data_IF_834868027553
#
_entry.id   IF_834868027553
#
_cell.length_a   1.000
_cell.length_b   1.000
_cell.length_c   1.000
_cell.angle_alpha   90.00
_cell.angle_beta   90.00
_cell.angle_gamma   90.00
#
_symmetry.space_group_name_H-M   'P 1'
#
loop_
_entity.id
_entity.type
_entity.pdbx_description
1 polymer ?
#
# COMPACT_ATOMS: atom_id res chain seq x y z
N UNK A 1 23.70 8.68 -4.81
CA UNK A 1 23.22 8.18 -5.42
C UNK A 1 21.69 8.77 -5.00
N UNK A 2 20.87 9.43 -5.68
CA UNK A 2 19.60 9.87 -5.24
C UNK A 2 18.44 8.83 -5.23
N UNK A 3 17.55 8.76 -4.56
CA UNK A 3 16.18 7.23 -4.96
C UNK A 3 15.99 7.40 -6.36
N UNK A 4 16.26 8.12 -6.85
CA UNK A 4 15.21 8.06 -8.67
C UNK A 4 15.99 6.93 -9.14
N UNK A 5 17.65 7.32 -9.24
CA UNK A 5 18.75 6.98 -9.76
C UNK A 5 18.93 5.66 -8.98
N UNK A 6 18.91 5.23 -7.98
CA UNK A 6 18.77 4.38 -7.68
C UNK A 6 17.56 2.89 -7.46
N UNK A 7 16.75 3.47 -7.90
CA UNK A 7 15.40 2.62 -7.99
C UNK A 7 15.06 2.37 -9.64
N UNK A 8 15.96 3.34 -10.71
CA UNK A 8 16.06 3.12 -11.58
C UNK A 8 16.92 2.34 -12.07
N UNK A 9 18.41 2.20 -11.55
CA UNK A 9 19.74 1.32 -11.26
C UNK A 9 18.57 -0.62 -10.93
N UNK A 10 18.01 -0.39 -10.18
CA UNK A 10 17.41 -2.05 -9.94
C UNK A 10 16.26 -2.20 -10.41
N UNK A 11 15.41 -1.41 -11.25
CA UNK A 11 14.72 -1.80 -12.21
C UNK A 11 15.04 -1.87 -13.62
N UNK A 12 16.39 -1.75 -13.63
CA UNK A 12 17.42 -2.06 -14.91
C UNK A 12 18.05 -3.37 -14.76
N UNK A 13 18.41 -4.11 -13.89
CA UNK A 13 19.27 -5.14 -13.37
C UNK A 13 18.22 -6.10 -14.17
N UNK A 14 19.37 -7.10 -14.92
CA UNK A 14 18.89 -8.52 -15.45
C UNK A 14 18.98 -9.12 -14.11
N UNK A 15 17.91 -10.34 -14.33
CA UNK A 15 18.15 -10.98 -13.44
C UNK A 15 19.20 -11.62 -13.31
N UNK A 16 20.07 -12.20 -14.16
CA UNK A 16 21.34 -12.69 -13.05
C UNK A 16 22.22 -11.61 -12.57
N UNK A 17 22.29 -10.23 -12.60
CA UNK A 17 22.58 -9.17 -12.25
C UNK A 17 21.84 -8.29 -10.99
N UNK A 18 20.70 -8.92 -10.50
CA UNK A 18 19.78 -8.90 -9.65
C UNK A 18 20.16 -10.64 -8.41
N UNK A 19 20.50 -11.50 -9.09
CA UNK A 19 20.42 -12.35 -8.27
C UNK A 19 22.14 -12.41 -7.73
N UNK A 20 23.21 -11.89 -8.63
CA UNK A 20 24.20 -11.50 -7.89
C UNK A 20 24.54 -10.38 -6.58
N UNK A 21 22.93 -10.05 -6.11
CA UNK A 21 22.91 -9.15 -4.93
C UNK A 21 22.92 -9.69 -3.84
N UNK A 22 22.98 -11.30 -4.07
CA UNK A 22 22.76 -12.14 -2.71
C UNK A 22 24.36 -12.99 -2.64
N UNK A 23 23.80 -13.45 -1.44
CA UNK A 23 24.95 -14.29 -0.98
C UNK A 23 25.33 -15.21 -1.92
N UNK A 24 26.61 -15.99 -2.54
CA UNK A 24 26.37 -17.43 -3.20
C UNK A 24 25.93 -18.51 -2.30
N UNK A 25 26.21 -18.35 -1.11
CA UNK A 25 26.05 -19.62 0.29
C UNK A 25 24.21 -19.66 0.08
N UNK A 26 24.11 -20.78 0.21
CA UNK A 26 22.41 -20.66 0.70
C UNK A 26 22.51 -21.21 2.24
N UNK A 27 21.87 -20.70 2.94
CA UNK A 27 21.52 -20.99 4.66
C UNK A 27 20.03 -21.25 4.49
N UNK A 28 19.58 -22.32 5.31
CA UNK A 28 18.04 -22.59 6.11
C UNK A 28 17.79 -21.94 6.85
N UNK A 29 16.47 -21.45 6.42
CA UNK A 29 15.75 -20.90 7.57
C UNK A 29 14.58 -21.05 8.12
N UNK A 30 13.81 -20.89 9.03
CA UNK A 30 12.67 -20.69 9.43
C UNK A 30 12.03 -19.14 9.32
N UNK A 31 10.98 -19.04 8.03
CA UNK A 31 10.51 -17.74 8.20
C UNK A 31 9.10 -17.37 8.69
N UNK A 32 8.57 -16.59 9.42
CA UNK A 32 7.53 -16.11 9.75
C UNK A 32 6.67 -15.36 8.03
N UNK A 33 5.89 -15.63 7.34
CA UNK A 33 5.37 -14.65 6.15
C UNK A 33 4.13 -13.92 6.60
N UNK A 34 4.06 -12.88 6.87
CA UNK A 34 3.44 -11.48 7.12
C UNK A 34 3.70 -10.54 6.74
N UNK A 35 2.30 -9.31 6.85
CA UNK A 35 3.09 -8.05 6.48
C UNK A 35 2.44 -7.85 4.69
N UNK A 36 1.75 -8.89 4.25
CA UNK A 36 1.46 -9.04 2.67
C UNK A 36 2.33 -9.47 1.76
N UNK A 37 1.73 -8.52 0.63
CA UNK A 37 2.86 -9.51 -0.89
C UNK A 37 2.67 -8.70 -1.99
N UNK A 38 3.47 -8.59 -2.96
CA UNK A 38 3.56 -7.79 -3.83
C UNK A 38 4.65 -8.16 -5.19
N UNK A 39 4.27 -7.67 -6.21
CA UNK A 39 5.18 -8.42 -7.41
C UNK A 39 5.99 -6.66 -8.30
N UNK A 40 7.11 -6.77 -8.61
CA UNK A 40 7.91 -5.42 -9.00
C UNK A 40 8.30 -5.69 -11.19
N UNK A 41 8.28 -5.21 -11.45
CA UNK A 41 8.72 -5.41 -12.71
C UNK A 41 9.68 -4.82 -12.71
N UNK A 42 10.78 -6.04 -13.57
CA UNK A 42 12.43 -4.95 -13.37
C UNK A 42 12.51 -5.63 -15.28
N UNK A 43 13.90 -5.77 -15.68
CA UNK A 43 14.41 -6.18 -16.89
C UNK A 43 14.24 -7.23 -17.22
N UNK A 44 13.26 -7.45 -18.05
CA UNK A 44 12.58 -8.84 -18.32
C UNK A 44 12.23 -10.02 -17.71
N UNK A 45 12.28 -9.04 -16.23
CA UNK A 45 11.27 -10.68 -15.53
C UNK A 45 10.68 -9.55 -14.27
N UNK A 46 9.56 -10.20 -13.32
CA UNK A 46 9.05 -9.82 -12.62
C UNK A 46 10.24 -10.27 -10.95
N UNK A 47 10.36 -9.56 -9.94
CA UNK A 47 10.66 -9.71 -8.57
C UNK A 47 9.39 -9.74 -7.49
N UNK A 48 9.00 -10.84 -7.16
CA UNK A 48 8.17 -11.35 -6.63
C UNK A 48 8.68 -11.20 -5.14
N UNK A 49 7.79 -10.49 -4.20
CA UNK A 49 8.17 -10.77 -2.45
C UNK A 49 7.20 -10.89 -1.79
N UNK A 50 7.27 -11.84 -1.16
CA UNK A 50 6.43 -11.55 0.43
C UNK A 50 7.24 -11.28 1.03
N UNK A 51 6.23 -10.53 2.73
CA UNK A 51 6.90 -9.84 3.78
C UNK A 51 6.86 -11.01 4.98
N UNK A 52 7.64 -10.62 5.40
CA UNK A 52 8.28 -11.34 6.96
C UNK A 52 8.54 -10.53 8.06
N UNK A 53 7.95 -11.08 9.02
CA UNK A 53 7.71 -10.05 10.52
C UNK A 53 9.37 -10.70 11.58
N UNK A 54 9.25 -12.26 11.22
CA UNK A 54 10.51 -12.62 11.92
C UNK A 54 11.28 -13.79 11.11
N UNK A 55 12.57 -13.97 11.54
CA UNK A 55 12.92 -15.42 10.95
C UNK A 55 13.64 -16.09 12.01
N UNK A 56 13.83 -17.42 11.75
CA UNK A 56 15.05 -18.24 12.72
C UNK A 56 15.93 -19.01 11.96
N UNK A 57 17.47 -18.57 12.40
CA UNK A 57 18.51 -19.44 11.39
C UNK A 57 18.86 -20.79 11.87
N UNK A 58 18.89 -21.57 10.64
CA UNK A 58 18.74 -23.30 11.06
C UNK A 58 20.15 -23.53 11.89
N UNK A 59 21.09 -23.18 11.71
CA UNK A 59 22.33 -23.41 11.92
C UNK A 59 22.53 -22.75 12.87
N UNK A 60 22.22 -21.86 13.65
CA UNK A 60 22.63 -20.70 15.16
C UNK A 60 21.51 -21.17 16.12
N UNK A 61 20.15 -20.90 15.52
CA UNK A 61 19.02 -21.24 16.36
C UNK A 61 18.67 -19.80 16.66
N UNK A 62 19.14 -18.92 16.01
CA UNK A 62 19.16 -17.49 16.46
C UNK A 62 17.74 -17.06 16.08
N UNK A 63 16.64 -16.10 16.42
CA UNK A 63 15.52 -15.42 16.09
C UNK A 63 15.95 -13.90 15.95
N UNK A 64 15.48 -14.07 14.71
CA UNK A 64 15.35 -12.20 14.48
C UNK A 64 13.84 -12.15 14.41
N UNK A 65 13.76 -10.85 15.01
CA UNK A 65 12.28 -10.23 14.67
C UNK A 65 12.86 -8.74 13.91
N UNK A 66 12.13 -8.63 13.01
CA UNK A 66 11.74 -7.56 12.27
C UNK A 66 11.36 -8.00 10.85
N UNK A 67 11.22 -6.34 10.04
CA UNK A 67 10.44 -6.78 8.64
C UNK A 67 11.56 -7.32 7.50
N UNK A 68 11.41 -7.77 6.78
CA UNK A 68 12.44 -8.66 5.61
C UNK A 68 10.91 -9.02 4.37
N UNK A 69 11.91 -9.41 3.35
CA UNK A 69 11.06 -9.49 1.69
C UNK A 69 12.06 -11.43 1.76
N UNK A 70 11.03 -12.06 1.60
CA UNK A 70 11.65 -13.34 0.94
C UNK A 70 11.22 -13.07 -0.64
N UNK A 71 11.79 -13.46 -2.00
CA UNK A 71 12.01 -12.83 -2.83
C UNK A 71 12.26 -13.95 -3.94
N UNK A 72 11.80 -14.20 -5.30
CA UNK A 72 11.74 -14.94 -6.56
C UNK A 72 11.65 -14.18 -7.87
N UNK A 73 12.46 -14.69 -8.43
CA UNK A 73 12.18 -14.08 -9.68
C UNK A 73 11.25 -14.88 -11.08
N UNK A 74 9.90 -14.46 -11.57
CA UNK A 74 9.01 -14.35 -12.10
C UNK A 74 9.18 -14.18 -13.45
N UNK A 75 8.95 -15.31 -14.86
CA UNK A 75 8.76 -14.61 -15.98
C UNK A 75 7.62 -13.71 -16.36
N UNK A 76 7.45 -13.33 -17.12
CA UNK A 76 6.08 -12.28 -17.98
C UNK A 76 5.09 -13.11 -18.25
N UNK A 77 5.32 -14.41 -18.91
CA UNK A 77 4.31 -15.59 -19.31
C UNK A 77 3.80 -16.19 -17.83
N UNK A 78 4.51 -16.09 -17.22
CA UNK A 78 3.95 -16.97 -15.51
C UNK A 78 3.14 -15.61 -14.72
N UNK A 79 3.53 -14.29 -15.24
CA UNK A 79 2.94 -13.22 -14.60
C UNK A 79 1.69 -13.34 -15.64
N UNK A 80 1.60 -12.81 -16.36
CA UNK A 80 0.30 -12.78 -17.16
C UNK A 80 -0.53 -14.11 -17.46
N UNK A 81 -0.25 -15.37 -16.97
CA UNK A 81 -1.19 -16.43 -16.42
C UNK A 81 -1.75 -16.38 -15.19
N UNK A 82 -1.22 -15.33 -14.06
CA UNK A 82 -2.01 -15.11 -12.45
C UNK A 82 -1.38 -16.33 -11.52
N UNK A 83 -1.97 -15.86 -10.51
CA UNK A 83 -1.62 -16.41 -9.13
C UNK A 83 0.08 -16.68 -8.78
N UNK A 84 0.99 -16.01 -9.56
CA UNK A 84 1.99 -15.43 -9.22
C UNK A 84 2.66 -15.02 -7.49
N UNK A 85 1.40 -14.44 -7.11
CA UNK A 85 1.35 -14.11 -5.24
C UNK A 85 0.46 -15.70 -4.32
N UNK A 86 0.00 -16.35 -5.06
CA UNK A 86 -0.61 -17.39 -4.09
C UNK A 86 0.63 -18.33 -4.11
N UNK A 87 1.66 -18.66 -4.18
CA UNK A 87 2.57 -19.52 -3.62
C UNK A 87 2.63 -19.65 -2.27
N UNK A 88 2.52 -18.82 -1.44
CA UNK A 88 2.87 -18.67 -0.12
C UNK A 88 1.64 -18.50 0.51
N UNK A 89 1.14 -19.14 1.81
CA UNK A 89 0.42 -18.12 2.37
C UNK A 89 0.53 -17.36 3.22
N UNK A 90 -0.15 -16.68 3.51
CA UNK A 90 0.23 -15.12 4.70
C UNK A 90 0.01 -15.79 6.27
N UNK A 91 0.75 -15.18 7.29
CA UNK A 91 0.59 -15.57 8.86
C UNK A 91 1.19 -17.30 8.88
N UNK A 92 2.39 -17.49 8.20
CA UNK A 92 2.45 -18.71 8.03
C UNK A 92 4.22 -19.22 8.05
N UNK A 93 4.55 -20.28 9.00
CA UNK A 93 5.47 -20.39 9.33
C UNK A 93 6.12 -21.24 7.94
N UNK A 94 7.22 -21.03 7.08
CA UNK A 94 7.97 -22.14 5.82
C UNK A 94 9.27 -22.09 6.13
N UNK A 95 10.00 -23.12 5.89
CA UNK A 95 11.43 -23.75 6.09
C UNK A 95 11.69 -23.78 4.97
N UNK A 96 13.19 -22.34 4.55
CA UNK A 96 13.52 -22.45 3.15
C UNK A 96 14.68 -22.21 2.92
N UNK A 97 15.38 -23.15 1.87
CA UNK A 97 16.70 -22.70 1.72
C UNK A 97 16.75 -21.50 0.73
N UNK A 98 17.78 -20.75 1.27
CA UNK A 98 17.76 -19.42 0.94
C UNK A 98 19.11 -18.31 0.93
N UNK A 99 19.44 -17.53 0.28
CA UNK A 99 20.74 -16.48 0.00
C UNK A 99 20.38 -15.12 0.19
N UNK A 100 21.21 -14.95 1.45
CA UNK A 100 21.05 -13.85 2.09
C UNK A 100 21.55 -12.62 1.26
N UNK A 101 20.94 -11.13 1.37
CA UNK A 101 21.16 -9.95 0.49
C UNK A 101 22.25 -9.65 1.00
N UNK A 102 22.95 -9.09 -0.21
CA UNK A 102 24.71 -8.33 0.10
C UNK A 102 24.05 -7.11 0.90
N UNK A 103 24.50 -6.62 2.26
CA UNK A 103 24.56 -5.24 2.81
C UNK A 103 24.95 -4.08 2.23
N UNK A 104 24.10 -3.30 1.57
CA UNK A 104 25.00 -2.48 1.01
C UNK A 104 24.36 -1.17 0.80
N UNK A 105 24.43 0.16 1.31
CA UNK A 105 24.44 1.95 1.45
C UNK A 105 23.01 1.79 0.44
N UNK A 106 21.80 1.92 1.34
CA UNK A 106 20.82 2.45 0.13
C UNK A 106 20.89 4.28 0.66
N UNK A 107 20.00 4.85 -0.83
CA UNK A 107 19.64 6.50 0.23
C UNK A 107 18.41 6.24 1.01
N UNK A 108 18.28 7.58 1.74
CA UNK A 108 17.07 8.18 2.65
C UNK A 108 15.94 7.49 1.70
N UNK A 109 14.84 6.77 2.22
CA UNK A 109 13.77 6.54 2.03
C UNK A 109 13.39 5.25 1.22
N UNK A 110 14.54 4.77 1.56
CA UNK A 110 14.14 3.11 0.87
C UNK A 110 13.76 2.24 2.27
N UNK A 111 12.81 1.34 2.20
CA UNK A 111 12.51 1.29 3.40
C UNK A 111 13.66 -0.01 4.09
N UNK A 112 13.68 -0.26 5.49
CA UNK A 112 14.69 -1.20 5.78
C UNK A 112 14.57 -2.61 5.37
N UNK A 113 13.35 -2.76 5.01
CA UNK A 113 12.64 -4.60 4.90
C UNK A 113 13.07 -4.41 3.62
N UNK A 114 13.47 -3.79 2.58
CA UNK A 114 14.31 -3.26 1.19
C UNK A 114 15.67 -3.98 1.48
N UNK A 115 16.29 -3.70 2.68
CA UNK A 115 17.48 -4.35 2.83
C UNK A 115 17.63 -5.85 3.69
N UNK A 116 17.01 -6.26 4.30
CA UNK A 116 16.45 -7.57 4.68
C UNK A 116 15.65 -8.22 3.69
N UNK A 117 16.22 -9.01 2.97
CA UNK A 117 16.42 -9.75 1.60
C UNK A 117 16.64 -11.41 1.82
N UNK A 118 15.67 -12.46 1.43
CA UNK A 118 16.30 -13.60 1.23
C UNK A 118 15.48 -14.33 0.06
N UNK A 119 16.85 -14.74 -0.78
CA UNK A 119 16.51 -15.01 -2.53
C UNK A 119 16.45 -16.38 -2.22
N UNK A 120 14.94 -16.47 -2.47
CA UNK A 120 14.61 -18.49 -2.43
C UNK A 120 15.39 -19.06 -3.19
N UNK A 121 15.82 -20.15 -2.82
CA UNK A 121 16.42 -21.21 -3.74
C UNK A 121 16.05 -22.91 -3.96
N UNK A 122 14.74 -22.68 -2.61
CA UNK A 122 14.28 -23.96 -2.48
C UNK A 122 13.18 -24.07 -1.08
N UNK A 123 12.02 -24.12 -1.56
CA UNK A 123 10.70 -24.57 -0.14
C UNK A 123 11.29 -26.02 0.35
N UNK A 124 11.59 -25.88 1.33
CA UNK A 124 11.81 -27.27 2.17
C UNK A 124 10.44 -28.05 2.72
N UNK A 125 10.00 -27.12 4.01
CA UNK A 125 8.80 -27.76 4.28
C UNK A 125 7.91 -26.44 4.39
N UNK A 126 6.55 -26.51 4.34
CA UNK A 126 5.25 -25.54 4.83
C UNK A 126 5.09 -26.05 6.05
N UNK A 127 4.58 -24.88 6.94
CA UNK A 127 3.96 -25.00 8.19
C UNK A 127 5.06 -25.49 9.41
N UNK A 128 5.83 -26.05 8.90
CA UNK A 128 6.88 -26.56 10.08
C UNK A 128 6.58 -25.60 11.55
N UNK A 129 6.26 -26.62 12.81
CA UNK A 129 6.31 -26.27 13.90
C UNK A 129 7.33 -25.32 14.53
N UNK A 130 7.17 -24.26 15.03
CA UNK A 130 8.35 -23.55 15.77
C UNK A 130 7.77 -22.33 16.21
N UNK A 131 8.16 -22.59 18.02
CA UNK A 131 7.67 -22.03 19.28
C UNK A 131 7.77 -20.66 19.12
N UNK A 132 9.07 -20.27 18.89
CA UNK A 132 9.63 -18.65 18.59
C UNK A 132 8.92 -17.72 17.58
N UNK A 133 8.63 -18.75 16.38
CA UNK A 133 7.73 -17.38 15.48
C UNK A 133 6.47 -17.85 15.78
N UNK A 134 5.60 -18.91 16.52
CA UNK A 134 4.51 -19.04 17.01
C UNK A 134 3.99 -17.85 17.71
N UNK A 135 5.38 -17.43 19.15
CA UNK A 135 5.19 -16.01 19.95
C UNK A 135 4.98 -15.27 18.93
N UNK A 136 6.19 -15.01 17.99
CA UNK A 136 5.53 -13.98 17.20
C UNK A 136 4.66 -13.37 16.86
N UNK A 137 4.00 -14.56 15.99
CA UNK A 137 2.71 -14.36 15.35
C UNK A 137 1.60 -14.03 16.75
N UNK A 138 1.45 -14.31 17.40
CA UNK A 138 0.82 -14.25 18.76
C UNK A 138 0.82 -12.51 19.30
N UNK A 139 1.80 -12.17 19.01
CA UNK A 139 2.18 -10.90 19.20
C UNK A 139 1.66 -9.66 18.17
N UNK A 140 1.90 -10.44 16.68
CA UNK A 140 2.24 -9.72 15.07
C UNK A 140 -0.16 -9.85 15.22
N UNK A 141 -0.63 -10.69 15.47
CA UNK A 141 -1.94 -11.30 15.46
C UNK A 141 -2.69 -9.86 16.72
N UNK A 142 -1.64 -9.57 17.71
CA UNK A 142 -2.94 -8.05 18.52
C UNK A 142 -3.37 -6.94 18.20
N UNK A 143 -4.51 -6.38 17.76
CA UNK A 143 -4.76 -5.93 17.14
C UNK A 143 -4.35 -4.13 17.85
N UNK A 144 -3.93 -3.52 16.94
CA UNK A 144 -3.39 -2.30 17.55
C UNK A 144 -4.48 -0.92 17.48
N UNK A 145 -5.28 -0.44 18.07
CA UNK A 145 -6.33 0.11 18.23
C UNK A 145 -6.18 1.51 18.68
N UNK A 146 -6.76 2.71 17.90
CA UNK A 146 -6.45 4.48 18.73
C UNK A 146 -7.92 4.76 18.28
N UNK A 147 -8.02 5.09 20.01
CA UNK A 147 -9.38 6.24 20.10
C UNK A 147 -8.93 7.68 20.39
N UNK A 148 -9.83 8.35 19.33
CA UNK A 148 -9.35 9.75 19.05
C UNK A 148 -10.85 10.28 19.14
N UNK A 149 -10.71 11.52 20.05
CA UNK A 149 -12.08 11.79 20.31
C UNK A 149 -12.94 12.54 18.89
N UNK A 150 -12.18 12.83 18.12
CA UNK A 150 -12.75 13.30 16.68
C UNK A 150 -13.07 12.28 15.55
N UNK A 151 -11.53 11.57 15.29
CA UNK A 151 -11.68 10.19 14.34
C UNK A 151 -12.30 9.16 14.99
N UNK A 152 -12.73 9.43 16.11
CA UNK A 152 -13.67 7.91 16.13
C UNK A 152 -12.63 6.64 17.41
N UNK A 153 -12.82 5.50 16.82
CA UNK A 153 -11.66 4.02 16.57
C UNK A 153 -11.02 3.96 15.60
N UNK A 154 -9.87 3.68 15.42
CA UNK A 154 -8.79 3.97 14.41
C UNK A 154 -8.23 2.48 14.64
N UNK A 155 -8.35 1.37 13.97
CA UNK A 155 -7.42 -0.06 14.33
C UNK A 155 -6.11 -0.39 12.59
N UNK A 156 -4.95 -0.60 13.19
CA UNK A 156 -3.83 -0.48 12.02
C UNK A 156 -3.89 -1.96 11.56
N UNK A 157 -4.27 -1.56 10.25
CA UNK A 157 -3.54 -2.75 9.17
C UNK A 157 -2.43 -2.54 9.51
N UNK A 158 -1.58 -3.41 9.64
CA UNK A 158 -0.21 -3.88 9.80
C UNK A 158 0.25 -4.52 8.76
N UNK A 159 -0.39 -4.59 7.62
CA UNK A 159 0.23 -5.43 6.01
C UNK A 159 0.21 -4.36 5.28
N UNK A 160 -0.47 -3.13 5.61
CA UNK A 160 -0.77 -1.63 4.95
C UNK A 160 -0.03 -0.61 5.85
N UNK A 161 0.22 -0.82 6.99
CA UNK A 161 0.76 0.42 7.76
C UNK A 161 -0.51 1.78 7.44
N UNK A 162 -1.50 1.02 7.44
CA UNK A 162 -2.53 2.14 7.78
C UNK A 162 -3.27 1.73 9.09
N UNK A 163 -4.43 2.57 9.41
CA UNK A 163 -4.89 3.28 10.23
C UNK A 163 -6.51 2.95 9.98
N UNK A 164 -7.35 2.27 9.46
CA UNK A 164 -8.88 1.88 9.31
C UNK A 164 -9.77 3.10 10.47
N UNK A 165 -10.55 3.47 9.88
CA UNK A 165 -12.05 3.99 10.49
C UNK A 165 -12.93 4.30 9.58
N UNK A 166 -13.97 5.08 10.69
CA UNK A 166 -14.82 6.13 10.04
C UNK A 166 -14.99 7.26 10.77
N UNK A 167 -15.28 7.96 9.31
CA UNK A 167 -15.91 9.60 10.71
C UNK A 167 -17.37 10.34 9.94
N UNK A 168 -17.69 11.09 10.15
CA UNK A 168 -18.74 12.08 10.02
C UNK A 168 -18.26 12.98 9.08
N UNK A 169 -18.40 12.94 7.48
CA UNK A 169 -18.17 14.32 6.47
C UNK A 169 -19.58 14.87 6.17
N UNK A 170 -19.73 16.21 6.36
CA UNK A 170 -21.23 16.51 6.03
C UNK A 170 -21.86 15.70 6.22
N UNK A 171 -22.08 15.40 7.28
CA UNK A 171 -23.56 14.36 8.05
C UNK A 171 -23.62 13.09 7.42
N UNK A 172 -22.63 12.69 6.05
CA UNK A 172 -22.50 11.31 5.97
C UNK A 172 -21.38 10.52 6.46
N UNK A 173 -21.34 9.24 6.67
CA UNK A 173 -20.11 8.17 7.25
C UNK A 173 -19.17 7.74 6.08
N UNK A 174 -17.97 8.17 6.33
CA UNK A 174 -17.19 7.91 4.72
C UNK A 174 -16.45 6.99 5.84
N UNK A 175 -15.37 6.20 4.96
CA UNK A 175 -13.90 6.09 5.40
C UNK A 175 -12.51 6.24 5.42
N UNK A 176 -11.74 6.36 6.25
CA UNK A 176 -10.64 6.86 6.47
C UNK A 176 -9.71 6.34 6.85
N UNK A 177 -8.52 6.41 6.26
CA UNK A 177 -7.12 6.01 5.98
C UNK A 177 -5.77 6.73 6.00
N UNK A 178 -4.95 6.25 7.50
CA UNK A 178 -4.29 6.87 7.52
C UNK A 178 -2.60 6.01 7.67
N UNK A 179 -2.07 6.52 6.26
CA UNK A 179 -0.82 5.78 6.01
C UNK A 179 0.16 6.59 7.20
N UNK A 180 0.65 5.67 7.79
CA UNK A 180 1.75 5.37 8.50
C UNK A 180 2.74 5.02 9.13
N UNK A 181 3.85 5.12 9.65
CA UNK A 181 4.82 3.74 9.79
C UNK A 181 4.47 3.07 11.42
N UNK A 182 4.06 1.59 11.28
CA UNK A 182 4.03 1.05 12.45
C UNK A 182 5.04 0.97 13.44
N UNK A 183 5.81 1.14 13.15
CA UNK A 183 7.22 1.48 14.16
C UNK A 183 7.28 2.37 14.81
N UNK A 184 6.54 4.07 14.12
CA UNK A 184 6.86 5.59 14.61
C UNK A 184 5.36 5.95 15.14
N UNK A 185 5.17 6.05 16.63
CA UNK A 185 4.05 6.64 17.38
C UNK A 185 3.70 7.93 16.54
N UNK A 186 5.26 8.50 16.58
CA UNK A 186 4.88 10.32 15.98
C UNK A 186 4.06 10.21 14.49
N UNK A 187 4.56 9.22 14.18
CA UNK A 187 3.93 9.30 12.46
C UNK A 187 2.29 9.01 12.44
N UNK A 188 1.87 8.13 14.04
CA UNK A 188 0.55 8.02 14.09
C UNK A 188 -0.23 9.65 14.93
N UNK A 189 0.50 10.36 15.30
CA UNK A 189 0.07 11.62 15.69
C UNK A 189 0.21 12.26 14.58
N UNK A 190 1.18 12.83 13.87
CA UNK A 190 1.22 13.17 12.88
C UNK A 190 -0.07 13.39 11.53
N UNK A 191 -0.45 12.10 11.07
CA UNK A 191 -1.36 11.76 10.40
C UNK A 191 -2.53 11.97 10.91
N UNK A 192 -3.08 11.71 12.25
CA UNK A 192 -3.80 12.03 13.19
C UNK A 192 -4.49 13.21 12.87
N UNK A 193 -3.73 14.09 13.11
CA UNK A 193 -3.43 15.74 13.46
C UNK A 193 -3.50 16.11 12.23
N UNK A 194 -3.10 15.68 10.86
CA UNK A 194 -3.39 16.13 9.62
C UNK A 194 -5.36 15.77 9.20
N UNK A 195 -5.82 14.39 9.73
CA UNK A 195 -7.44 14.40 9.10
C UNK A 195 -7.77 14.78 10.13
N UNK A 196 -7.62 16.02 11.57
CA UNK A 196 -8.78 16.57 12.25
C UNK A 196 -8.29 17.73 11.80
N UNK A 197 -7.76 18.33 11.16
CA UNK A 197 -7.29 19.36 10.75
C UNK A 197 -7.74 19.80 9.46
N UNK A 198 -8.35 18.82 8.19
CA UNK A 198 -8.78 18.71 7.19
C UNK A 198 -10.42 18.53 7.93
N UNK A 199 -10.84 17.94 8.80
CA UNK A 199 -12.47 17.75 9.03
C UNK A 199 -12.81 19.31 9.72
N UNK A 200 -11.92 19.87 10.50
CA UNK A 200 -12.21 21.04 11.42
C UNK A 200 -12.88 22.64 10.17
N UNK A 201 -12.23 22.07 9.03
CA UNK A 201 -12.59 22.86 7.57
C UNK A 201 -13.47 21.78 6.43
N UNK A 202 -13.74 20.91 7.18
CA UNK A 202 -14.66 20.35 5.87
C UNK A 202 -15.59 20.82 4.93
N UNK A 203 -16.11 21.96 5.40
CA UNK A 203 -16.93 22.68 4.62
C UNK A 203 -16.35 22.79 3.29
N UNK A 204 -15.06 23.48 3.61
CA UNK A 204 -14.33 24.34 2.69
C UNK A 204 -13.54 23.00 1.86
N UNK A 205 -13.27 22.02 2.10
CA UNK A 205 -12.23 21.08 1.37
C UNK A 205 -13.47 20.34 0.54
N UNK A 206 -14.68 20.01 1.57
CA UNK A 206 -15.72 19.74 0.37
C UNK A 206 -16.03 20.37 -1.09
N UNK A 207 -16.34 21.35 -0.85
CA UNK A 207 -16.59 22.13 -1.89
C UNK A 207 -15.61 22.54 -2.44
N UNK A 208 -14.17 22.52 -2.09
CA UNK A 208 -12.65 22.49 -3.36
C UNK A 208 -12.48 21.41 -4.43
N UNK A 209 -12.79 20.29 -3.36
CA UNK A 209 -12.36 18.89 -3.82
C UNK A 209 -13.77 18.59 -5.15
N UNK A 210 -15.05 18.84 -4.68
CA UNK A 210 -16.10 18.78 -5.67
C UNK A 210 -15.66 20.13 -7.01
N UNK A 211 -15.83 21.31 -6.29
CA UNK A 211 -15.32 21.68 -7.42
C UNK A 211 -13.88 21.43 -8.37
N UNK A 212 -13.02 20.94 -8.00
CA UNK A 212 -11.96 20.47 -9.03
C UNK A 212 -12.46 19.55 -9.88
N UNK A 213 -12.75 18.68 -9.40
CA UNK A 213 -13.30 17.08 -9.75
C UNK A 213 -14.58 17.86 -10.60
N UNK A 214 -15.41 18.18 -10.92
CA UNK A 214 -15.85 19.12 -12.11
C UNK A 214 -15.55 19.77 -13.24
N UNK A 215 -14.73 20.78 -12.36
CA UNK A 215 -14.15 21.62 -13.58
C UNK A 215 -13.07 20.78 -14.46
N UNK A 216 -12.50 19.92 -13.98
CA UNK A 216 -11.59 18.87 -14.56
C UNK A 216 -12.24 17.75 -15.32
N UNK A 217 -13.31 17.13 -14.67
CA UNK A 217 -14.24 15.71 -15.12
C UNK A 217 -14.82 16.04 -15.87
N UNK A 218 -16.00 17.40 -16.40
CA UNK A 218 -17.41 17.45 -16.81
C UNK A 218 -17.55 17.32 -18.28
N UNK A 219 -16.41 17.48 -19.01
CA UNK A 219 -15.97 17.66 -20.46
C UNK A 219 -16.27 15.80 -20.48
N UNK A 220 -15.15 15.64 -19.65
CA UNK A 220 -14.94 13.25 -20.30
C UNK A 220 -16.56 13.01 -19.45
N UNK A 221 -16.83 13.42 -18.30
CA UNK A 221 -18.74 12.73 -18.23
C UNK A 221 -19.28 13.16 -19.03
N UNK A 222 -19.11 14.54 -20.25
CA UNK A 222 -20.10 14.38 -21.02
C UNK A 222 -19.80 13.28 -22.26
N UNK A 223 -19.06 13.31 -22.56
CA UNK A 223 -18.48 12.17 -23.76
C UNK A 223 -18.84 10.38 -22.94
N UNK A 224 -18.45 10.19 -21.93
CA UNK A 224 -19.06 9.04 -21.06
C UNK A 224 -20.46 8.78 -21.28
N UNK A 225 -20.94 9.73 -21.34
CA UNK A 225 -22.93 10.15 -21.48
C UNK A 225 -23.27 9.52 -22.78
N UNK A 226 -24.01 8.16 -22.48
CA UNK A 226 -24.29 7.35 -23.56
C UNK A 226 -24.96 8.03 -24.40
N UNK A 227 -24.76 8.09 -25.72
CA UNK A 227 -25.14 8.67 -26.63
C UNK A 227 -26.53 8.67 -27.26
N UNK A 228 -27.00 7.58 -26.65
CA UNK A 228 -28.35 6.80 -27.11
C UNK A 228 -29.59 7.24 -26.00
N UNK A 229 -29.30 8.02 -24.71
CA UNK A 229 -30.11 8.80 -24.03
C UNK A 229 -30.36 10.24 -24.35
N UNK A 230 -31.11 10.36 -25.93
CA UNK A 230 -30.98 12.20 -25.96
C UNK A 230 -31.91 13.16 -24.84
N UNK A 231 -32.85 12.12 -23.93
CA UNK A 231 -33.63 12.79 -23.15
C UNK A 231 -32.53 12.66 -21.35
N UNK A 232 -31.61 12.55 -21.04
CA UNK A 232 -30.71 12.52 -20.11
C UNK A 232 -30.14 14.14 -20.21
N UNK A 233 -30.65 14.66 -18.69
CA UNK A 233 -30.61 16.42 -18.55
C UNK A 233 -28.55 16.49 -18.87
N UNK A 234 -28.18 17.71 -19.47
CA UNK A 234 -26.74 17.70 -19.87
C UNK A 234 -25.97 18.07 -18.50
N UNK A 235 -24.88 17.10 -18.28
CA UNK A 235 -23.86 17.28 -17.43
C UNK A 235 -22.78 18.70 -17.39
N UNK A 236 -23.61 19.22 -16.59
CA UNK A 236 -23.30 20.51 -16.25
C UNK A 236 -21.83 20.60 -14.66
N UNK A 237 -20.76 21.37 -14.97
CA UNK A 237 -19.97 21.29 -13.73
C UNK A 237 -20.80 21.65 -12.55
N UNK A 238 -22.10 21.72 -12.52
CA UNK A 238 -22.78 22.69 -11.11
C UNK A 238 -23.77 21.38 -11.13
N UNK A 239 -24.39 20.58 -11.68
CA UNK A 239 -24.91 18.69 -11.89
C UNK A 239 -23.86 17.99 -11.46
N UNK A 240 -22.81 17.94 -11.90
CA UNK A 240 -21.83 16.96 -11.90
C UNK A 240 -20.87 17.34 -10.38
N UNK A 241 -20.57 18.23 -10.07
CA UNK A 241 -20.32 18.15 -8.58
C UNK A 241 -21.67 18.05 -7.65
N UNK A 242 -22.44 18.55 -7.24
CA UNK A 242 -23.81 17.58 -6.68
C UNK A 242 -24.27 16.03 -6.34
N UNK A 243 -23.35 15.42 -8.03
CA UNK A 243 -23.84 14.00 -8.10
C UNK A 243 -22.67 12.93 -7.44
N UNK A 244 -21.53 13.38 -7.36
CA UNK A 244 -20.14 12.86 -7.12
C UNK A 244 -20.72 12.95 -5.13
N UNK A 245 -20.24 11.53 -4.60
CA UNK A 245 -20.05 11.51 -3.03
C UNK A 245 -19.10 10.92 -2.74
N UNK A 246 -18.25 11.50 -1.40
CA UNK A 246 -17.00 11.00 -0.81
C UNK A 246 -17.49 9.70 -0.23
N UNK A 247 -16.82 9.19 -0.67
CA UNK A 247 -16.46 7.71 0.01
C UNK A 247 -15.84 7.21 1.20
N UNK A 248 -14.03 8.21 0.58
CA UNK A 248 -13.29 7.69 1.72
C UNK A 248 -11.96 8.89 1.24
N UNK A 249 -11.26 8.97 2.53
CA UNK A 249 -10.64 9.60 2.71
C UNK A 249 -9.16 9.16 2.85
N UNK A 250 -7.83 9.19 1.85
CA UNK A 250 -6.94 8.57 2.14
C UNK A 250 -6.00 9.88 2.91
N UNK A 251 -4.76 9.38 4.26
CA UNK A 251 -4.36 10.57 4.48
C UNK A 251 -2.95 10.39 4.44
N UNK A 252 -1.49 10.94 4.48
CA UNK A 252 -0.27 10.76 5.27
C UNK A 252 -0.08 11.39 6.35
N UNK A 253 0.60 11.32 6.60
CA UNK A 253 1.78 11.87 8.50
C UNK A 253 1.93 13.51 7.93
N UNK A 254 2.24 13.58 6.26
CA UNK A 254 2.68 14.86 6.07
C UNK A 254 1.82 15.75 5.40
N UNK A 255 0.54 15.39 5.60
CA UNK A 255 -0.84 15.91 5.05
C UNK A 255 -0.88 15.67 3.71
N UNK A 256 -0.30 14.79 2.63
CA UNK A 256 -0.77 14.53 1.40
C UNK A 256 -1.77 13.64 1.59
N UNK A 257 -2.98 13.70 0.73
CA UNK A 257 -4.32 13.47 0.48
C UNK A 257 -4.59 12.88 -0.61
N UNK A 258 -5.97 11.66 -0.74
CA UNK A 258 -6.52 11.40 -1.79
C UNK A 258 -8.12 11.08 -1.31
N UNK A 259 -8.46 11.50 -2.22
CA UNK A 259 -10.13 11.52 -1.62
C UNK A 259 -11.73 11.00 -3.13
N UNK A 260 -11.87 9.99 -2.89
CA UNK A 260 -12.24 8.81 -3.17
C UNK A 260 -14.27 9.11 -3.76
N UNK A 261 -14.60 9.61 -4.80
CA UNK A 261 -15.84 10.28 -4.74
C UNK A 261 -16.34 8.75 -5.72
N UNK A 262 -17.59 8.44 -5.13
CA UNK A 262 -18.47 7.78 -5.67
C UNK A 262 -18.79 8.83 -7.09
N UNK A 263 -19.40 8.65 -8.04
CA UNK A 263 -19.67 9.20 -9.26
C UNK A 263 -21.47 8.96 -10.06
N UNK A 264 -22.13 8.26 -8.99
CA UNK A 264 -23.24 7.90 -9.38
C UNK A 264 -22.93 7.11 -10.99
N UNK A 265 -22.36 6.16 -11.09
CA UNK A 265 -22.18 5.13 -12.75
C UNK A 265 -22.16 6.37 -13.78
N UNK A 266 -21.59 7.52 -13.50
CA UNK A 266 -20.99 8.15 -14.74
C UNK A 266 -20.26 7.58 -15.70
N UNK A 267 -18.68 7.27 -15.19
CA UNK A 267 -17.84 6.46 -15.81
C UNK A 267 -18.30 5.00 -15.25
N UNK A 268 -19.28 4.52 -15.98
CA UNK A 268 -19.15 3.06 -15.61
C UNK A 268 -18.24 1.90 -14.69
N UNK A 269 -18.08 2.43 -13.61
CA UNK A 269 -17.59 1.60 -12.31
C UNK A 269 -16.33 2.11 -11.87
N UNK A 270 -15.83 3.68 -12.41
CA UNK A 270 -14.55 3.95 -12.47
C UNK A 270 -15.08 5.13 -11.29
N UNK A 271 -14.23 5.68 -10.67
CA UNK A 271 -14.18 6.11 -9.61
C UNK A 271 -13.28 7.74 -9.92
N UNK A 272 -14.06 8.86 -9.03
CA UNK A 272 -13.29 10.18 -9.11
C UNK A 272 -12.17 10.14 -8.08
N UNK A 273 -11.13 10.60 -8.29
CA UNK A 273 -10.37 10.58 -7.29
C UNK A 273 -9.50 11.80 -7.43
N UNK A 274 -9.61 12.79 -5.68
CA UNK A 274 -9.32 14.26 -5.43
C UNK A 274 -7.94 14.29 -5.13
N UNK A 275 -6.96 15.00 -5.49
CA UNK A 275 -5.59 15.02 -5.00
C UNK A 275 -5.11 16.40 -4.21
N UNK A 276 -4.55 16.18 -3.34
CA UNK A 276 -3.94 17.37 -2.73
C UNK A 276 -2.99 17.37 -1.18
N UNK A 277 -2.53 18.51 -0.81
CA UNK A 277 -2.36 18.75 0.82
C UNK A 277 -2.85 19.63 1.47
N UNK A 278 -2.75 19.33 2.83
CA UNK A 278 -3.24 20.58 3.08
C UNK A 278 -2.25 21.52 3.13
N UNK A 279 -1.24 21.83 2.63
CA UNK A 279 -0.65 22.76 2.29
C UNK A 279 -0.68 23.77 1.11
N UNK A 280 -1.21 23.08 0.06
CA UNK A 280 -1.42 23.55 -1.48
C UNK A 280 -2.74 23.47 -1.44
N UNK A 281 -3.35 22.49 -0.98
CA UNK A 281 -5.35 22.87 -1.63
C UNK A 281 -5.35 21.47 -2.68
N UNK A 282 -6.37 21.84 -3.17
CA UNK A 282 -6.69 20.63 -4.19
C UNK A 282 -6.05 21.38 -4.87
N UNK A 283 -5.49 19.75 -5.73
CA UNK A 283 -3.69 19.87 -7.29
C UNK A 283 -4.59 19.33 -7.94
N UNK A 284 -5.10 18.39 -8.09
CA UNK A 284 -5.88 17.55 -9.67
C UNK A 284 -6.68 16.66 -9.37
N UNK A 285 -7.58 16.33 -10.20
CA UNK A 285 -8.72 15.30 -9.95
C UNK A 285 -8.90 14.32 -10.96
N UNK A 286 -9.24 13.64 -11.00
CA UNK A 286 -8.93 12.23 -12.10
C UNK A 286 -9.89 10.97 -11.90
N UNK A 287 -10.43 10.47 -13.25
CA UNK A 287 -10.86 9.25 -13.30
C UNK A 287 -10.07 8.03 -12.99
N UNK A 288 -10.13 7.02 -11.91
CA UNK A 288 -9.24 6.21 -11.68
C UNK A 288 -10.31 4.83 -11.62
N UNK A 289 -9.58 3.75 -12.07
CA UNK A 289 -10.26 2.08 -12.11
C UNK A 289 -9.85 1.71 -13.80
#
# INVERSE_FOLDING_TARGET
MDLLEYMRSHNGMTQEEWERTFEDEAREILVLLAGGRGASKRNSFWEVAHYFVAYVDCQTGALYTGDGRIVYPVSDEEHDAGGILDLFCQEAVYRLKARKKVPHEAPHGVAASSLSQFLIVEVLEERPPCPALEEVLAEYRRPVVVTDEVLGELTLDKDYDVFEGHVLWQGEQIDVSLEVDAASEDSWIAARQAMKAMLADQDRWDRDMRASAARELTELACEWRDSADEEAPEITEESFARRIELRSIVMDAEGSFSAYFDDDDVFFGHSVTVYGTLKDGVTKANMEG
#
